data_IF_527256496032
#
_entry.id   IF_527256496032
#
_cell.length_a   1.000
_cell.length_b   1.000
_cell.length_c   1.000
_cell.angle_alpha   90.00
_cell.angle_beta   90.00
_cell.angle_gamma   90.00
#
_symmetry.space_group_name_H-M   'P 1'
#
loop_
_entity.id
_entity.type
_entity.pdbx_description
1 polymer ?
#
# COMPACT_ATOMS: atom_id res chain seq x y z
N UNK A 1 -31.06 -25.89 18.14
CA UNK A 1 -29.29 -25.27 18.84
C UNK A 1 -29.32 -23.99 17.90
N UNK A 2 -29.39 -22.87 18.10
CA UNK A 2 -28.83 -21.84 17.03
C UNK A 2 -27.21 -22.05 16.96
N UNK A 3 -27.29 -21.49 15.40
CA UNK A 3 -25.55 -21.44 15.23
C UNK A 3 -24.92 -20.76 15.81
N UNK A 4 -23.72 -21.06 16.95
CA UNK A 4 -23.62 -20.30 17.91
C UNK A 4 -22.23 -19.42 16.83
N UNK A 5 -22.85 -18.05 16.58
CA UNK A 5 -21.36 -17.19 15.72
C UNK A 5 -20.99 -17.23 16.67
N UNK A 6 -19.50 -17.59 16.02
CA UNK A 6 -18.18 -16.94 16.82
C UNK A 6 -18.09 -15.59 16.42
N UNK A 7 -17.37 -15.37 18.22
CA UNK A 7 -17.14 -13.77 18.58
C UNK A 7 -15.81 -13.58 17.65
N UNK A 8 -15.66 -12.47 16.54
CA UNK A 8 -14.95 -12.52 15.57
C UNK A 8 -13.88 -11.07 15.94
N UNK A 9 -13.23 -11.10 15.65
CA UNK A 9 -11.72 -9.97 15.92
C UNK A 9 -11.47 -9.62 14.25
N UNK A 10 -11.63 -8.42 13.84
CA UNK A 10 -11.09 -8.46 12.32
C UNK A 10 -9.93 -7.19 13.31
N UNK A 11 -8.64 -7.52 12.38
CA UNK A 11 -7.91 -6.64 12.71
C UNK A 11 -7.05 -5.93 10.97
N UNK A 12 -7.26 -4.84 10.78
CA UNK A 12 -6.94 -4.07 9.88
C UNK A 12 -5.35 -3.64 10.30
N UNK A 13 -4.67 -4.13 9.22
CA UNK A 13 -3.08 -3.54 9.08
C UNK A 13 -2.41 -2.39 8.07
N UNK A 14 -2.33 -1.25 9.03
CA UNK A 14 -1.99 -0.54 7.44
C UNK A 14 0.02 -0.59 7.96
N UNK A 15 0.78 0.59 6.45
CA UNK A 15 1.94 0.31 7.08
C UNK A 15 2.36 1.43 8.50
N UNK A 16 1.98 2.15 8.52
CA UNK A 16 2.05 3.04 9.47
C UNK A 16 2.97 4.63 8.96
N UNK A 17 3.13 5.67 9.93
CA UNK A 17 3.35 6.72 9.37
C UNK A 17 4.34 7.15 10.48
N UNK A 18 4.79 8.36 10.82
CA UNK A 18 5.70 9.02 11.85
C UNK A 18 4.49 9.66 13.00
N UNK A 19 4.42 9.58 14.21
CA UNK A 19 3.73 10.09 15.07
C UNK A 19 3.08 11.67 14.76
N UNK A 20 4.25 12.38 14.35
CA UNK A 20 4.21 13.48 14.12
C UNK A 20 5.45 13.95 12.86
N UNK A 21 5.03 15.33 12.05
CA UNK A 21 6.22 15.81 10.90
C UNK A 21 7.49 16.28 11.78
N UNK A 22 7.59 16.07 13.32
CA UNK A 22 9.03 16.49 13.80
C UNK A 22 10.00 15.23 13.67
N UNK A 23 11.16 15.74 13.51
CA UNK A 23 12.59 15.40 13.40
C UNK A 23 12.70 14.36 14.35
N UNK A 24 12.29 14.49 15.53
CA UNK A 24 12.29 12.88 16.19
C UNK A 24 11.59 11.73 16.03
N UNK A 25 10.20 12.16 15.83
CA UNK A 25 9.10 10.89 15.37
C UNK A 25 9.51 10.55 14.31
N UNK A 26 9.62 11.09 12.86
CA UNK A 26 10.22 10.41 11.78
C UNK A 26 11.46 9.75 11.97
N UNK A 27 12.92 10.19 12.91
CA UNK A 27 13.51 9.20 12.64
C UNK A 27 13.45 7.93 13.68
N UNK A 28 12.37 7.91 14.69
CA UNK A 28 12.03 6.95 15.20
C UNK A 28 11.09 5.61 13.93
N UNK A 29 10.30 5.88 13.31
CA UNK A 29 9.97 5.55 12.00
C UNK A 29 10.82 5.09 11.06
N UNK A 30 11.31 5.79 10.80
CA UNK A 30 12.44 5.45 9.88
C UNK A 30 13.53 4.35 10.43
N UNK A 31 13.63 4.73 11.77
CA UNK A 31 14.80 3.30 12.53
C UNK A 31 14.11 1.89 12.35
N UNK A 32 12.56 2.03 12.79
CA UNK A 32 11.45 1.04 12.93
C UNK A 32 11.44 0.47 11.37
N UNK A 33 11.26 0.86 10.50
CA UNK A 33 10.90 0.53 9.14
C UNK A 33 12.04 0.20 8.43
N UNK A 34 12.97 0.62 8.39
CA UNK A 34 14.24 0.05 7.61
C UNK A 34 15.22 -0.99 8.31
N UNK A 35 14.54 -0.53 9.52
CA UNK A 35 15.65 -2.13 10.29
C UNK A 35 14.87 -3.19 9.85
N UNK A 36 13.73 -3.12 9.35
CA UNK A 36 12.76 -4.34 8.91
C UNK A 36 13.26 -5.58 8.00
N UNK A 37 13.87 -7.02 8.27
CA UNK A 37 14.41 -7.63 7.72
C UNK A 37 14.01 -7.68 6.35
N UNK A 38 12.49 -7.42 6.13
CA UNK A 38 11.49 -7.93 5.04
C UNK A 38 11.37 -6.75 3.64
N UNK A 39 11.84 -5.60 4.43
CA UNK A 39 11.82 -3.91 4.04
C UNK A 39 13.41 -4.10 3.28
N UNK A 40 14.54 -3.76 4.22
CA UNK A 40 15.92 -3.81 3.72
C UNK A 40 16.42 -5.60 3.87
N UNK A 41 16.69 -6.22 3.07
CA UNK A 41 17.05 -8.14 3.22
C UNK A 41 18.78 -8.13 3.12
N UNK A 42 19.07 -7.31 4.14
CA UNK A 42 20.06 -7.55 4.48
C UNK A 42 20.50 -8.43 5.81
N UNK A 43 21.79 -9.32 5.90
CA UNK A 43 21.81 -9.63 7.13
C UNK A 43 21.83 -9.17 8.31
N UNK A 44 21.09 -9.33 9.37
CA UNK A 44 20.74 -8.23 10.71
C UNK A 44 21.86 -7.18 11.20
N UNK A 45 23.12 -7.59 11.60
CA UNK A 45 24.33 -7.00 11.84
C UNK A 45 24.39 -6.11 11.08
N UNK A 46 24.93 -6.32 9.64
CA UNK A 46 25.10 -5.57 8.10
C UNK A 46 24.11 -4.31 7.89
N UNK A 47 22.73 -5.19 8.28
CA UNK A 47 21.34 -3.98 8.48
C UNK A 47 21.51 -3.08 9.34
N UNK A 48 21.95 -3.19 10.41
CA UNK A 48 21.94 -2.29 11.77
C UNK A 48 22.71 -1.58 11.52
N UNK A 49 23.73 -1.94 11.13
CA UNK A 49 24.97 -0.57 10.99
C UNK A 49 24.63 0.18 9.72
N UNK A 50 24.34 -0.26 8.73
CA UNK A 50 24.37 0.20 7.42
C UNK A 50 22.92 1.51 7.77
N UNK A 51 21.91 0.59 8.13
CA UNK A 51 20.23 1.65 8.73
C UNK A 51 21.09 2.61 10.09
N UNK A 52 21.47 2.13 10.81
CA UNK A 52 21.76 3.32 11.47
C UNK A 52 22.71 4.40 11.62
N UNK A 53 24.00 3.25 11.15
CA UNK A 53 25.26 4.75 10.80
C UNK A 53 25.29 5.26 9.32
N UNK A 54 24.51 4.49 8.71
CA UNK A 54 24.54 5.53 7.39
C UNK A 54 23.12 6.45 6.86
N UNK A 55 22.17 5.06 6.86
CA UNK A 55 20.94 5.45 6.26
C UNK A 55 20.03 6.90 6.60
N UNK A 56 20.30 6.47 8.00
CA UNK A 56 19.09 7.21 9.13
C UNK A 56 20.24 8.60 8.82
N UNK A 57 21.23 8.98 9.10
CA UNK A 57 21.63 10.29 10.28
C UNK A 57 21.83 11.15 8.56
N UNK A 58 21.81 10.51 7.16
CA UNK A 58 21.83 11.75 6.19
C UNK A 58 20.10 11.33 5.78
N UNK A 59 19.12 10.61 6.20
CA UNK A 59 18.11 10.77 5.15
C UNK A 59 16.88 11.36 6.10
N UNK A 60 17.17 11.50 7.17
CA UNK A 60 16.16 12.14 8.38
C UNK A 60 15.72 13.44 8.07
N UNK A 61 16.74 14.16 8.13
CA UNK A 61 16.50 15.65 7.50
C UNK A 61 15.16 15.60 6.56
N UNK A 62 16.03 14.85 5.13
CA UNK A 62 15.02 14.96 3.88
C UNK A 62 13.45 14.41 4.04
N UNK A 63 13.18 13.65 4.91
CA UNK A 63 12.47 13.22 5.26
C UNK A 63 11.50 13.87 6.04
N UNK A 64 12.13 14.48 7.03
CA UNK A 64 11.22 15.61 7.74
C UNK A 64 10.69 16.67 7.08
N UNK A 65 11.22 17.15 6.24
CA UNK A 65 10.84 17.74 5.61
C UNK A 65 9.51 17.68 4.07
N UNK A 66 9.55 16.81 3.79
CA UNK A 66 9.00 15.89 3.20
C UNK A 66 7.47 15.00 4.34
N UNK A 67 8.13 15.14 5.20
CA UNK A 67 6.58 14.92 6.45
C UNK A 67 5.53 16.07 6.49
N UNK A 68 6.45 17.09 6.75
CA UNK A 68 5.97 18.15 6.98
C UNK A 68 4.95 19.21 6.00
N UNK A 69 5.92 18.80 4.82
CA UNK A 69 4.44 19.02 3.74
C UNK A 69 3.39 18.30 3.31
N UNK A 70 3.55 16.95 3.46
CA UNK A 70 2.84 16.16 3.65
C UNK A 70 1.74 16.57 4.44
N UNK A 71 1.85 16.90 5.83
CA UNK A 71 1.00 17.13 6.87
C UNK A 71 0.02 18.85 6.17
N UNK A 72 1.19 19.17 6.25
CA UNK A 72 0.49 20.77 5.48
C UNK A 72 -0.47 20.61 4.20
N UNK A 73 -0.03 19.97 3.50
CA UNK A 73 -1.11 19.58 2.45
C UNK A 73 -2.43 18.70 2.86
N UNK A 74 -2.38 17.86 4.16
CA UNK A 74 -3.13 17.28 4.83
C UNK A 74 -4.30 18.07 5.45
N UNK A 75 -3.86 18.82 5.97
CA UNK A 75 -4.78 19.70 7.19
C UNK A 75 -3.87 19.30 8.67
N UNK A 76 -2.77 18.93 8.48
CA UNK A 76 -1.90 19.29 10.03
C UNK A 76 -2.13 17.46 10.68
N UNK A 77 -2.59 16.38 9.42
CA UNK A 77 -2.83 15.27 10.09
C UNK A 77 -2.28 14.13 8.72
N UNK A 78 -1.46 13.02 9.48
CA UNK A 78 -1.51 11.85 8.34
C UNK A 78 -2.71 11.25 7.80
N UNK A 79 -2.84 11.59 6.39
CA UNK A 79 -4.12 11.36 5.64
C UNK A 79 -3.62 9.47 5.28
N UNK A 80 -2.81 8.51 6.03
CA UNK A 80 -2.70 7.23 5.98
C UNK A 80 -3.34 6.91 7.34
N UNK A 81 -2.92 7.76 8.46
CA UNK A 81 -3.80 7.58 9.90
C UNK A 81 -5.26 7.96 9.55
N UNK A 82 -5.54 9.09 9.25
CA UNK A 82 -7.19 9.38 8.94
C UNK A 82 -7.83 8.43 8.06
N UNK A 83 -7.45 8.07 6.99
CA UNK A 83 -8.34 7.51 6.36
C UNK A 83 -8.23 5.94 6.68
N UNK A 84 -7.64 5.15 7.45
CA UNK A 84 -7.22 4.12 8.14
C UNK A 84 -8.08 4.26 9.00
N UNK A 85 -8.06 5.46 10.18
CA UNK A 85 -8.90 5.54 11.52
C UNK A 85 -10.69 5.86 10.68
N UNK A 86 -10.98 6.04 9.36
CA UNK A 86 -12.04 6.33 8.66
C UNK A 86 -12.82 5.26 8.50
N UNK A 87 -11.83 3.91 7.83
CA UNK A 87 -12.18 2.90 7.08
C UNK A 87 -12.88 2.06 8.21
N UNK A 88 -11.58 1.83 9.19
CA UNK A 88 -12.13 1.51 10.51
C UNK A 88 -13.51 1.21 11.36
N UNK A 89 -13.80 2.41 11.18
CA UNK A 89 -15.07 2.71 11.44
C UNK A 89 -16.16 2.58 10.89
N UNK A 90 -16.19 3.23 9.34
CA UNK A 90 -17.30 3.02 8.06
C UNK A 90 -17.23 1.20 8.47
N UNK A 91 -16.54 0.41 8.59
CA UNK A 91 -16.35 -0.72 8.35
C UNK A 91 -17.31 -1.35 9.43
N UNK A 92 -16.79 -1.08 11.11
CA UNK A 92 -17.29 -1.57 12.11
C UNK A 92 -18.94 -1.14 11.54
N UNK A 93 -19.38 0.11 11.24
CA UNK A 93 -20.72 0.07 11.11
C UNK A 93 -21.46 -0.94 10.48
N UNK A 94 -20.92 -1.26 9.05
CA UNK A 94 -20.92 -2.58 8.73
C UNK A 94 -21.56 -4.06 9.34
N UNK A 95 -21.20 -3.92 10.37
CA UNK A 95 -21.32 -5.03 11.22
C UNK A 95 -21.59 -4.77 12.73
N UNK A 96 -22.31 -3.67 13.02
CA UNK A 96 -22.45 -3.34 14.50
C UNK A 96 -23.88 -4.42 15.02
N UNK A 97 -24.87 -5.17 14.13
CA UNK A 97 -25.64 -6.15 14.51
C UNK A 97 -25.22 -7.59 14.55
N UNK A 98 -23.78 -7.41 14.69
CA UNK A 98 -23.12 -8.72 14.73
C UNK A 98 -22.00 -8.89 15.48
N UNK A 99 -21.67 -10.12 15.87
CA UNK A 99 -20.45 -10.40 16.78
C UNK A 99 -19.10 -9.73 16.15
N UNK A 100 -18.73 -9.07 15.88
CA UNK A 100 -17.65 -8.88 15.04
C UNK A 100 -17.22 -7.47 15.07
N UNK A 101 -16.04 -6.77 16.05
CA UNK A 101 -15.09 -5.87 16.21
C UNK A 101 -14.27 -5.87 14.99
N UNK A 102 -13.94 -4.74 14.55
CA UNK A 102 -12.94 -3.91 13.80
C UNK A 102 -11.91 -3.41 14.60
N UNK A 103 -10.86 -4.14 14.70
CA UNK A 103 -9.35 -2.68 15.16
C UNK A 103 -8.35 -2.43 14.11
N UNK A 104 -7.97 -1.73 14.69
CA UNK A 104 -6.69 -1.25 13.41
C UNK A 104 -5.55 -1.26 14.07
N UNK A 105 -4.14 -1.68 13.85
CA UNK A 105 -2.87 -1.32 13.80
C UNK A 105 -2.02 -0.66 13.08
N UNK A 106 -0.86 -0.25 12.99
CA UNK A 106 0.46 0.45 12.29
C UNK A 106 1.14 -1.15 12.07
N UNK A 107 2.21 -2.03 11.40
CA UNK A 107 2.66 -2.32 11.09
C UNK A 107 4.13 -1.54 11.97
N UNK A 108 4.28 -0.22 11.42
CA UNK A 108 5.32 0.53 12.17
C UNK A 108 4.53 2.22 12.97
N UNK A 109 5.02 2.26 14.02
CA UNK A 109 4.49 3.11 14.94
C UNK A 109 2.71 2.82 15.41
N UNK A 110 2.40 4.03 15.88
CA UNK A 110 1.17 4.16 16.16
C UNK A 110 -0.41 3.94 15.58
N UNK A 111 -1.18 2.98 16.04
CA UNK A 111 -1.22 2.28 17.13
C UNK A 111 -0.57 1.08 16.83
N UNK A 112 0.14 0.83 18.08
CA UNK A 112 0.68 -0.53 18.02
C UNK A 112 0.26 -1.51 17.88
N UNK A 113 0.73 -2.49 17.13
CA UNK A 113 0.38 -3.30 16.96
C UNK A 113 0.76 -4.36 17.88
N UNK A 114 1.62 -4.32 18.97
CA UNK A 114 1.48 -4.82 20.44
C UNK A 114 0.44 -4.87 21.21
N UNK A 115 -0.23 -3.19 21.08
CA UNK A 115 -0.95 -3.01 22.21
C UNK A 115 -2.69 -3.50 21.95
N UNK A 116 -3.04 -3.12 20.30
CA UNK A 116 -4.29 -3.85 19.73
C UNK A 116 -4.17 -4.96 20.08
N UNK A 117 -3.01 -5.76 19.97
CA UNK A 117 -3.44 -7.23 20.08
C UNK A 117 -3.62 -8.25 21.31
N UNK A 118 -2.94 -7.16 22.35
CA UNK A 118 -3.17 -7.38 23.52
C UNK A 118 -4.46 -6.83 24.06
N UNK A 119 -4.91 -5.76 23.70
CA UNK A 119 -6.28 -5.72 23.97
C UNK A 119 -7.67 -6.67 23.14
N UNK A 120 -7.34 -7.32 21.71
CA UNK A 120 -7.82 -8.18 21.47
C UNK A 120 -7.86 -9.29 21.77
N UNK A 121 -6.58 -9.87 22.77
CA UNK A 121 -6.50 -10.91 23.49
C UNK A 121 -7.32 -11.16 24.61
N UNK A 122 -7.23 -9.68 25.60
CA UNK A 122 -8.25 -9.91 26.39
C UNK A 122 -9.91 -9.90 26.32
N UNK A 123 -10.06 -9.24 24.80
CA UNK A 123 -11.52 -9.60 24.61
C UNK A 123 -11.82 -10.91 24.33
N UNK A 124 -11.25 -12.09 23.72
CA UNK A 124 -11.07 -12.94 23.84
C UNK A 124 -11.88 -13.74 22.59
N UNK A 125 -11.55 -13.25 21.56
CA UNK A 125 -12.33 -13.80 20.24
C UNK A 125 -11.97 -15.20 19.78
N UNK A 126 -13.39 -15.76 19.80
CA UNK A 126 -13.15 -17.21 18.99
C UNK A 126 -12.71 -17.02 17.53
N UNK A 127 -12.61 -16.70 16.50
CA UNK A 127 -11.22 -15.77 15.58
C UNK A 127 -10.88 -14.40 15.27
N UNK A 128 -9.58 -14.75 14.63
CA UNK A 128 -9.27 -13.55 14.22
C UNK A 128 -8.99 -13.60 12.67
N UNK A 129 -9.40 -12.28 12.42
CA UNK A 129 -8.95 -12.01 10.90
C UNK A 129 -8.33 -11.09 10.74
N UNK A 130 -6.62 -11.47 10.26
CA UNK A 130 -6.13 -10.78 10.01
C UNK A 130 -6.07 -9.72 8.17
N UNK A 131 -6.09 -8.29 8.26
CA UNK A 131 -6.57 -8.26 7.31
C UNK A 131 -5.15 -6.70 6.75
N UNK A 132 -4.10 -7.12 6.35
CA UNK A 132 -2.98 -6.04 5.75
C UNK A 132 -3.97 -5.21 4.66
N UNK A 133 -3.74 -3.74 4.65
CA UNK A 133 -4.58 -3.00 3.85
C UNK A 133 -3.26 -3.09 2.95
N UNK A 134 -3.22 -4.08 2.02
CA UNK A 134 -2.44 -3.58 0.58
C UNK A 134 -2.93 -4.67 -0.12
N UNK A 135 -3.34 -3.58 -1.19
CA UNK A 135 -4.26 -5.04 -2.43
C UNK A 135 -3.56 -5.86 -3.06
N UNK A 136 -1.64 -5.40 -3.24
CA UNK A 136 -0.97 -6.71 -3.58
C UNK A 136 0.31 -7.19 -2.77
N UNK A 137 0.20 -8.17 -2.94
CA UNK A 137 1.45 -8.93 -2.22
C UNK A 137 2.86 -8.67 -2.38
N UNK A 138 3.45 -7.87 -1.08
CA UNK A 138 4.83 -7.78 -0.88
C UNK A 138 5.23 -8.50 0.07
N UNK A 139 6.33 -9.26 0.10
CA UNK A 139 6.92 -9.38 1.53
C UNK A 139 7.60 -8.41 2.77
N UNK A 140 7.65 -6.93 1.62
CA UNK A 140 8.65 -6.03 2.33
C UNK A 140 7.04 -5.15 2.70
N UNK A 141 5.70 -5.69 2.26
CA UNK A 141 4.33 -4.47 3.02
C UNK A 141 3.45 -6.05 3.72
N UNK A 142 2.53 -6.63 3.32
CA UNK A 142 1.74 -7.50 3.03
C UNK A 142 2.29 -8.54 4.34
N UNK A 143 3.43 -9.30 3.67
CA UNK A 143 4.27 -10.25 4.74
C UNK A 143 4.64 -9.85 5.92
N UNK A 144 5.33 -8.48 6.09
CA UNK A 144 5.70 -8.19 7.61
C UNK A 144 4.59 -8.00 8.66
N UNK A 145 3.30 -7.19 7.74
CA UNK A 145 2.20 -6.88 8.74
C UNK A 145 1.63 -8.43 9.18
N UNK A 146 1.67 -9.55 8.54
CA UNK A 146 1.09 -11.06 8.86
C UNK A 146 1.93 -11.44 9.97
N UNK A 147 3.46 -11.13 9.28
CA UNK A 147 4.31 -12.09 10.17
C UNK A 147 4.14 -11.22 11.85
N UNK A 148 4.31 -9.94 12.03
CA UNK A 148 4.26 -9.29 13.19
C UNK A 148 2.91 -9.64 13.98
N UNK A 149 1.87 -9.67 13.14
CA UNK A 149 0.88 -9.92 13.80
C UNK A 149 0.97 -11.25 14.71
N UNK A 150 1.10 -12.29 13.59
CA UNK A 150 1.66 -13.86 13.82
C UNK A 150 2.27 -14.27 15.02
N UNK A 151 3.68 -13.35 14.96
CA UNK A 151 4.89 -13.21 16.39
C UNK A 151 4.26 -12.95 17.33
N UNK A 152 3.21 -11.86 17.52
CA UNK A 152 2.67 -11.80 19.12
C UNK A 152 1.29 -13.00 19.16
N UNK A 153 0.72 -13.07 18.12
CA UNK A 153 -0.09 -14.39 18.82
C UNK A 153 0.38 -15.15 19.15
N UNK A 154 1.23 -15.80 18.31
CA UNK A 154 1.96 -17.15 18.97
C UNK A 154 2.62 -17.26 20.51
N UNK A 155 2.93 -16.02 20.92
CA UNK A 155 2.98 -15.87 22.82
C UNK A 155 1.67 -16.17 23.42
N UNK A 156 0.58 -16.14 23.47
CA UNK A 156 -0.74 -16.75 23.47
C UNK A 156 -0.69 -17.70 24.22
N UNK A 157 -1.09 -18.15 25.45
CA UNK A 157 -1.61 -19.76 25.85
C UNK A 157 -2.61 -20.05 25.18
N UNK A 158 -3.49 -18.94 24.57
CA UNK A 158 -4.75 -19.58 23.58
C UNK A 158 -4.82 -18.71 22.53
N UNK A 159 -4.48 -19.57 21.73
CA UNK A 159 -4.47 -18.91 19.80
C UNK A 159 -5.85 -19.46 19.56
N UNK A 160 -6.29 -18.33 19.46
CA UNK A 160 -7.68 -18.16 18.41
C UNK A 160 -7.87 -18.82 17.26
N UNK A 161 -8.83 -19.24 16.80
CA UNK A 161 -8.65 -19.58 14.77
C UNK A 161 -8.33 -18.25 14.26
N UNK A 162 -7.18 -18.44 13.38
CA UNK A 162 -6.28 -17.50 12.57
C UNK A 162 -7.18 -17.41 11.75
N UNK A 163 -7.27 -16.31 10.40
CA UNK A 163 -7.38 -16.19 9.08
C UNK A 163 -6.81 -15.34 8.85
N UNK A 164 -5.96 -15.09 7.75
CA UNK A 164 -5.39 -14.40 6.74
C UNK A 164 -5.70 -13.53 5.67
N UNK A 165 -5.85 -12.24 5.08
CA UNK A 165 -5.93 -11.78 4.05
C UNK A 165 -4.79 -11.10 2.83
N UNK A 166 -4.19 -12.54 2.47
CA UNK A 166 -2.84 -12.05 1.79
C UNK A 166 -2.53 -11.11 0.58
N UNK A 167 -3.57 -10.67 -0.13
CA UNK A 167 -3.90 -9.84 -1.21
C UNK A 167 -5.19 -9.50 -1.52
N UNK A 168 -5.62 -8.86 -2.15
CA UNK A 168 -6.68 -8.79 -3.09
C UNK A 168 -7.12 -7.38 -4.24
N UNK A 169 -6.01 -7.63 -4.99
CA UNK A 169 -5.55 -6.72 -6.03
C UNK A 169 -6.12 -6.97 -7.56
N UNK A 170 -7.21 -8.24 -6.98
CA UNK A 170 -8.64 -8.26 -8.38
C UNK A 170 -9.58 -8.46 -7.82
N UNK A 171 -10.36 -7.80 -6.23
CA UNK A 171 -11.41 -7.60 -6.05
C UNK A 171 -12.15 -6.63 -6.28
N UNK A 172 -13.54 -7.31 -7.09
CA UNK A 172 -13.94 -6.32 -8.11
C UNK A 172 -14.39 -4.80 -7.60
N UNK A 173 -14.44 -4.69 -6.05
CA UNK A 173 -15.49 -3.94 -5.67
C UNK A 173 -13.92 -2.55 -5.43
N UNK A 174 -12.84 -3.17 -4.76
CA UNK A 174 -11.35 -2.47 -5.19
C UNK A 174 -11.25 -1.78 -6.09
N UNK A 175 -11.24 -2.67 -7.45
CA UNK A 175 -11.20 -2.15 -8.76
C UNK A 175 -12.02 -1.29 -9.20
N UNK A 176 -13.63 -1.37 -8.87
CA UNK A 176 -14.67 -0.45 -9.11
C UNK A 176 -14.45 0.62 -8.04
N UNK A 177 -13.87 0.94 -7.47
CA UNK A 177 -13.34 2.31 -6.35
C UNK A 177 -12.68 3.27 -7.34
N UNK A 178 -11.57 2.73 -7.74
CA UNK A 178 -10.59 2.84 -8.82
C UNK A 178 -11.55 3.61 -9.85
N UNK A 179 -12.26 2.96 -10.49
CA UNK A 179 -12.94 3.09 -11.76
C UNK A 179 -13.97 4.98 -11.14
N UNK A 180 -14.72 4.07 -10.18
CA UNK A 180 -15.48 5.88 -9.28
C UNK A 180 -14.64 6.86 -8.87
N UNK A 181 -13.47 6.79 -8.50
CA UNK A 181 -12.51 8.15 -8.23
C UNK A 181 -12.27 8.41 -9.36
N UNK A 182 -12.26 7.76 -10.68
CA UNK A 182 -11.67 8.53 -12.24
C UNK A 182 -13.07 9.34 -12.54
N UNK A 183 -14.20 8.92 -12.11
CA UNK A 183 -15.37 9.78 -12.66
C UNK A 183 -15.41 11.53 -12.46
N UNK A 184 -14.82 11.60 -11.81
CA UNK A 184 -14.41 13.26 -11.21
C UNK A 184 -13.16 13.96 -12.39
N UNK A 185 -13.06 12.79 -13.01
CA UNK A 185 -11.83 13.23 -14.26
C UNK A 185 -12.47 13.19 -15.84
N UNK A 186 -12.19 14.08 -16.63
CA UNK A 186 -12.37 13.33 -18.21
C UNK A 186 -11.17 13.27 -18.29
N UNK A 187 -10.94 11.99 -18.45
CA UNK A 187 -9.58 11.14 -18.68
C UNK A 187 -9.17 11.46 -19.93
N UNK A 188 -10.18 11.63 -21.03
CA UNK A 188 -9.72 11.84 -22.35
C UNK A 188 -9.17 13.50 -22.54
N UNK A 189 -8.68 14.40 -21.60
CA UNK A 189 -8.29 15.55 -21.32
C UNK A 189 -6.77 15.67 -21.36
N UNK A 190 -6.25 14.38 -21.15
CA UNK A 190 -5.06 14.24 -20.76
C UNK A 190 -4.56 13.39 -22.04
N UNK A 191 -3.24 13.59 -22.18
CA UNK A 191 -2.21 12.76 -23.16
C UNK A 191 -1.74 11.99 -22.96
N UNK A 192 -1.28 11.55 -21.48
CA UNK A 192 -1.11 9.51 -21.33
C UNK A 192 -1.52 9.70 -19.55
N UNK A 193 -1.87 8.06 -19.71
CA UNK A 193 -2.05 7.68 -18.20
C UNK A 193 -1.36 6.87 -17.44
N UNK A 194 -0.52 7.49 -16.40
CA UNK A 194 0.55 6.95 -15.68
C UNK A 194 -0.32 5.97 -14.36
N UNK A 195 0.16 4.74 -14.58
CA UNK A 195 -0.38 3.88 -13.03
C UNK A 195 0.85 3.84 -13.30
N UNK A 196 1.32 4.33 -11.48
CA UNK A 196 2.57 4.58 -10.55
C UNK A 196 2.25 3.81 -9.72
N UNK A 197 2.85 2.28 -9.42
CA UNK A 197 3.17 1.43 -8.20
C UNK A 197 4.45 2.15 -7.30
N UNK A 198 4.77 1.89 -5.91
CA UNK A 198 5.96 1.80 -5.76
C UNK A 198 6.74 0.63 -6.11
N UNK A 199 8.10 1.05 -6.78
CA UNK A 199 8.98 -0.01 -6.58
C UNK A 199 9.27 -0.95 -5.71
N UNK A 200 9.75 -2.67 -6.12
CA UNK A 200 10.70 -3.12 -5.20
C UNK A 200 11.83 -3.59 -5.75
N UNK A 201 13.02 -3.70 -5.00
CA UNK A 201 14.00 -4.77 -5.48
C UNK A 201 13.90 -5.86 -6.20
N UNK A 202 14.12 -6.01 -7.74
CA UNK A 202 14.31 -7.01 -8.37
C UNK A 202 14.33 -8.55 -7.55
N UNK A 203 15.27 -8.61 -6.80
CA UNK A 203 15.79 -9.91 -5.75
C UNK A 203 14.54 -9.64 -4.88
N UNK A 204 13.39 -8.97 -4.29
CA UNK A 204 12.41 -9.18 -3.97
C UNK A 204 11.01 -9.65 -4.73
N UNK A 205 10.99 -9.44 -5.87
CA UNK A 205 10.25 -10.29 -6.86
C UNK A 205 10.99 -11.46 -7.45
N UNK A 206 11.93 -12.00 -7.49
CA UNK A 206 12.76 -13.01 -7.52
C UNK A 206 12.74 -14.09 -6.44
N UNK A 207 12.23 -13.38 -4.76
CA UNK A 207 12.44 -14.41 -4.41
C UNK A 207 10.75 -14.86 -3.71
N UNK A 208 10.02 -15.12 -4.70
CA UNK A 208 8.39 -15.54 -4.74
C UNK A 208 8.38 -17.00 -5.74
N UNK A 209 9.21 -17.21 -6.35
CA UNK A 209 9.27 -18.01 -7.25
C UNK A 209 10.68 -19.31 -6.85
N UNK A 210 10.09 -20.42 -6.84
CA UNK A 210 11.05 -21.67 -6.64
C UNK A 210 11.71 -22.00 -7.27
N UNK A 211 11.29 -21.92 -8.92
CA UNK A 211 12.52 -21.84 -9.88
C UNK A 211 12.53 -20.94 -10.55
N UNK A 212 13.28 -20.03 -11.66
CA UNK A 212 13.49 -19.72 -12.42
C UNK A 212 13.43 -17.33 -11.07
N UNK A 213 13.28 -16.90 -12.25
CA UNK A 213 13.32 -15.53 -11.80
C UNK A 213 12.06 -14.62 -12.22
N UNK A 214 11.76 -13.41 -11.79
CA UNK A 214 10.41 -12.50 -12.20
C UNK A 214 10.53 -12.17 -13.95
N UNK A 215 11.92 -12.45 -14.44
CA UNK A 215 11.75 -11.81 -15.59
C UNK A 215 11.65 -13.21 -16.40
N UNK A 216 11.54 -14.15 -15.99
CA UNK A 216 11.44 -15.58 -16.78
C UNK A 216 9.67 -15.80 -16.61
N UNK A 217 8.94 -14.31 -15.97
CA UNK A 217 7.97 -14.97 -16.53
C UNK A 217 6.84 -13.89 -16.85
N UNK A 218 5.78 -14.44 -17.41
CA UNK A 218 4.71 -13.35 -18.63
C UNK A 218 4.13 -12.30 -17.60
N UNK A 219 4.46 -11.86 -16.84
CA UNK A 219 4.06 -10.62 -15.36
C UNK A 219 3.43 -10.00 -15.76
N UNK A 220 3.87 -9.08 -17.05
CA UNK A 220 3.44 -8.06 -17.72
C UNK A 220 2.18 -8.42 -18.54
N UNK A 221 2.05 -9.19 -18.44
CA UNK A 221 1.16 -10.07 -19.83
C UNK A 221 -0.23 -10.51 -19.51
N UNK A 222 -0.01 -11.69 -18.61
CA UNK A 222 -0.76 -12.52 -17.76
C UNK A 222 -0.41 -12.55 -16.21
N UNK A 223 -1.70 -12.90 -15.72
CA UNK A 223 -1.82 -14.07 -14.12
C UNK A 223 -1.90 -15.06 -14.63
N UNK A 224 -1.02 -16.18 -13.73
CA UNK A 224 -1.07 -17.51 -13.70
C UNK A 224 -0.40 -18.33 -12.38
N UNK A 225 -0.77 -19.74 -12.17
CA UNK A 225 -0.42 -20.05 -10.88
C UNK A 225 1.25 -19.83 -10.50
N UNK A 226 1.77 -19.78 -11.36
CA UNK A 226 3.80 -19.49 -11.21
C UNK A 226 3.50 -18.52 -10.24
N UNK A 227 2.77 -17.25 -11.28
CA UNK A 227 2.98 -15.66 -10.81
C UNK A 227 2.03 -15.02 -9.96
N UNK A 228 1.08 -16.04 -9.44
CA UNK A 228 -0.03 -15.64 -8.45
C UNK A 228 0.56 -14.73 -7.57
N UNK A 229 1.63 -14.50 -6.62
CA UNK A 229 2.01 -14.47 -5.61
C UNK A 229 3.31 -13.15 -6.14
N UNK A 230 3.70 -13.20 -7.30
CA UNK A 230 4.81 -11.75 -7.95
C UNK A 230 4.11 -10.75 -8.03
N UNK A 231 4.34 -9.44 -6.63
CA UNK A 231 4.17 -8.20 -6.87
C UNK A 231 4.35 -7.41 -8.23
N UNK A 232 4.98 -7.40 -8.84
CA UNK A 232 4.87 -6.93 -10.44
C UNK A 232 3.78 -7.57 -11.29
N UNK A 233 3.42 -8.93 -11.27
CA UNK A 233 2.44 -9.45 -11.93
C UNK A 233 1.08 -9.09 -11.94
N UNK A 234 0.83 -8.91 -10.15
CA UNK A 234 -0.99 -8.21 -9.34
C UNK A 234 -0.37 -7.03 -9.91
N UNK A 235 0.28 -5.80 -9.95
CA UNK A 235 0.62 -4.92 -10.43
C UNK A 235 -0.29 -4.41 -12.17
N UNK A 236 0.67 -5.10 -12.69
CA UNK A 236 -0.21 -5.32 -14.07
C UNK A 236 -1.60 -5.84 -14.25
N UNK A 237 -1.68 -6.84 -13.75
CA UNK A 237 -3.16 -7.40 -13.58
C UNK A 237 -4.50 -6.22 -13.10
N UNK A 238 -4.10 -5.58 -11.80
CA UNK A 238 -4.58 -4.72 -11.38
C UNK A 238 -4.83 -3.38 -12.41
N UNK A 239 -4.10 -2.81 -13.09
CA UNK A 239 -3.94 -1.83 -14.24
C UNK A 239 -4.86 -2.24 -15.39
N UNK A 240 -4.91 -3.78 -15.99
CA UNK A 240 -5.70 -4.14 -16.93
C UNK A 240 -7.11 -4.42 -16.45
N UNK A 241 -7.65 -4.87 -15.30
CA UNK A 241 -8.86 -4.64 -15.02
C UNK A 241 -9.02 -3.29 -15.12
N UNK A 242 -8.75 -2.36 -14.70
CA UNK A 242 -9.10 -0.43 -14.25
C UNK A 242 -9.21 -0.03 -15.64
N UNK A 243 -8.27 -0.62 -16.85
CA UNK A 243 -8.01 0.20 -17.74
C UNK A 243 -9.59 -0.95 -18.68
N UNK A 244 -9.39 -2.08 -19.13
CA UNK A 244 -10.64 -2.21 -19.26
C UNK A 244 -12.06 -1.84 -18.99
N UNK A 245 -12.63 -1.47 -17.50
CA UNK A 245 -13.62 -0.82 -16.92
C UNK A 245 -13.71 0.72 -17.34
N UNK A 246 -12.12 1.41 -17.78
CA UNK A 246 -12.23 2.35 -17.98
C UNK A 246 -12.45 2.65 -19.60
N UNK A 247 -12.53 1.51 -19.98
CA UNK A 247 -12.30 1.75 -21.75
C UNK A 247 -11.40 1.77 -22.55
N UNK A 248 -10.32 1.62 -21.78
CA UNK A 248 -8.68 1.92 -22.07
C UNK A 248 -7.70 1.09 -22.80
N UNK A 249 -7.21 1.30 -23.88
CA UNK A 249 -6.09 0.61 -24.66
C UNK A 249 -4.87 0.92 -23.68
N UNK A 250 -4.34 -0.33 -24.56
CA UNK A 250 -2.98 -0.77 -23.90
C UNK A 250 -1.93 0.46 -24.73
N UNK A 251 -2.13 1.26 -25.48
CA UNK A 251 -1.53 2.32 -26.17
C UNK A 251 -1.86 3.43 -25.21
N UNK A 252 -2.88 3.22 -24.33
CA UNK A 252 -3.35 4.65 -23.56
C UNK A 252 -2.67 4.63 -22.21
N UNK A 253 -2.16 4.03 -21.79
CA UNK A 253 -1.68 4.17 -20.64
C UNK A 253 -0.21 3.91 -20.19
N UNK A 254 0.75 3.23 -19.35
CA UNK A 254 2.07 3.17 -19.04
C UNK A 254 2.09 2.41 -17.36
N UNK A 255 2.34 1.01 -17.26
CA UNK A 255 2.34 1.16 -16.01
C UNK A 255 3.88 1.27 -15.36
N UNK A 256 4.38 2.04 -14.43
CA UNK A 256 5.59 2.36 -13.94
C UNK A 256 5.71 2.30 -12.84
N UNK A 257 6.97 2.09 -11.89
CA UNK A 257 7.60 2.11 -10.37
C UNK A 257 8.09 3.42 -9.89
N UNK A 258 7.35 4.13 -8.91
CA UNK A 258 7.70 5.00 -8.13
C UNK A 258 9.02 4.95 -7.09
N UNK A 259 9.91 5.40 -6.52
CA UNK A 259 10.73 5.10 -5.23
C UNK A 259 11.49 4.18 -5.38
N UNK A 260 12.85 4.48 -5.35
CA UNK A 260 13.85 3.50 -5.32
C UNK A 260 14.63 4.36 -5.22
N UNK A 261 15.62 3.20 -4.16
CA UNK A 261 17.24 3.45 -4.42
C UNK A 261 18.36 3.21 -4.80
N UNK A 262 18.06 2.28 -5.73
CA UNK A 262 19.20 2.14 -6.67
C UNK A 262 18.25 1.93 -8.29
N UNK A 263 19.26 1.03 -9.30
CA UNK A 263 18.85 0.57 -10.42
C UNK A 263 18.30 -0.64 -10.55
N UNK A 264 18.77 -1.40 -9.85
CA UNK A 264 17.91 -3.00 -9.61
C UNK A 264 16.98 -3.25 -8.93
N UNK A 265 16.12 -2.21 -9.61
CA UNK A 265 14.52 -2.39 -8.70
C UNK A 265 13.49 -2.35 -10.54
N UNK A 266 12.46 -2.81 -9.88
CA UNK A 266 11.41 -2.62 -11.06
C UNK A 266 11.46 -1.54 -11.84
N UNK A 267 11.66 -1.83 -13.46
CA UNK A 267 11.17 -0.96 -14.37
C UNK A 267 10.07 -0.78 -14.94
N UNK A 268 9.95 0.01 -15.66
CA UNK A 268 9.97 1.54 -15.91
C UNK A 268 9.62 1.93 -14.52
N UNK A 269 10.64 3.35 -14.71
CA UNK A 269 10.83 4.20 -13.21
C UNK A 269 9.78 5.53 -13.58
N UNK A 270 8.92 5.65 -12.76
CA UNK A 270 7.78 6.62 -12.82
C UNK A 270 8.05 8.16 -13.63
N UNK A 271 9.21 8.35 -12.54
CA UNK A 271 10.10 9.88 -12.97
C UNK A 271 10.65 9.59 -14.07
N UNK A 272 10.92 8.45 -14.76
CA UNK A 272 11.79 8.73 -15.96
C UNK A 272 10.65 8.89 -16.83
N UNK A 273 9.38 8.11 -17.03
CA UNK A 273 8.04 7.83 -17.41
C UNK A 273 7.73 9.70 -18.34
N UNK A 274 7.49 10.34 -16.92
CA UNK A 274 7.28 11.50 -16.81
C UNK A 274 7.63 12.17 -17.00
N UNK A 275 9.41 12.67 -17.32
CA UNK A 275 10.63 12.91 -17.63
C UNK A 275 10.41 12.80 -19.73
N UNK A 276 10.54 11.52 -19.85
CA UNK A 276 10.06 11.56 -21.42
C UNK A 276 9.10 11.80 -22.09
N UNK A 277 7.86 11.98 -21.26
CA UNK A 277 6.52 12.29 -21.94
C UNK A 277 7.04 13.86 -21.82
N UNK A 278 7.41 14.74 -21.11
CA UNK A 278 7.41 16.03 -21.35
C UNK A 278 8.18 16.28 -22.36
N UNK A 279 9.59 15.78 -22.46
CA UNK A 279 10.29 15.90 -24.00
C UNK A 279 9.72 15.25 -25.01
N UNK A 280 8.32 14.57 -24.97
CA UNK A 280 7.94 14.44 -26.08
C UNK A 280 7.13 15.46 -26.21
N UNK A 281 6.68 16.35 -25.91
CA UNK A 281 5.59 17.16 -25.57
C UNK A 281 4.08 17.08 -25.38
N UNK A 282 3.88 16.00 -24.49
CA UNK A 282 2.99 15.88 -23.59
C UNK A 282 2.59 16.66 -22.81
N UNK A 283 1.36 17.68 -22.13
CA UNK A 283 1.01 18.44 -21.73
C UNK A 283 0.09 18.68 -20.23
N UNK A 284 -0.52 16.73 -20.49
CA UNK A 284 -1.37 16.80 -19.35
C UNK A 284 -1.16 15.25 -19.12
N UNK A 285 -0.72 14.62 -17.75
CA UNK A 285 -1.21 13.58 -17.43
C UNK A 285 -1.90 12.68 -16.33
N UNK A 286 -2.61 11.97 -16.32
CA UNK A 286 -3.72 11.62 -15.35
C UNK A 286 -2.92 10.24 -14.55
N UNK A 287 -2.49 10.30 -13.37
CA UNK A 287 -1.65 9.64 -12.44
C UNK A 287 -2.44 8.89 -11.36
N UNK A 288 -2.08 7.35 -11.26
CA UNK A 288 -3.07 6.38 -10.45
C UNK A 288 -1.90 6.16 -9.71
N UNK A 289 -2.36 5.64 -8.32
CA UNK A 289 -1.38 4.87 -7.36
C UNK A 289 -2.11 3.69 -6.31
N UNK A 290 -2.52 2.45 -7.43
CA UNK A 290 -2.99 1.73 -6.89
C UNK A 290 -2.67 0.90 -5.73
N UNK A 291 -1.48 1.28 -5.66
CA UNK A 291 -0.74 0.19 -4.60
C UNK A 291 -1.13 0.79 -2.76
N UNK A 292 -1.59 1.92 -3.31
CA UNK A 292 -2.03 2.45 -1.61
C UNK A 292 -3.60 3.01 -1.42
N UNK A 293 -4.02 2.41 -0.55
CA UNK A 293 -5.17 2.52 -0.32
C UNK A 293 -5.91 3.77 0.30
N UNK A 294 -4.71 4.59 0.55
CA UNK A 294 -4.87 5.52 1.50
C UNK A 294 -4.09 6.98 1.19
N UNK A 295 -4.30 8.09 0.74
CA UNK A 295 -3.27 8.80 0.24
C UNK A 295 -2.30 9.08 1.18
N UNK A 296 -1.27 9.12 0.96
CA UNK A 296 0.36 8.78 1.72
C UNK A 296 1.40 9.90 1.12
N UNK A 297 2.34 9.79 1.69
CA UNK A 297 3.53 10.80 1.00
C UNK A 297 4.04 10.46 -0.12
N UNK A 298 3.68 9.00 -0.82
CA UNK A 298 4.25 8.37 -1.70
C UNK A 298 3.41 8.67 -3.15
N UNK A 299 1.95 9.31 -2.24
CA UNK A 299 0.57 9.80 -3.35
C UNK A 299 0.71 11.06 -3.55
N UNK A 300 0.57 12.28 -2.27
CA UNK A 300 0.11 13.61 -2.30
C UNK A 300 1.65 14.35 -2.86
N UNK A 301 2.46 13.59 -2.07
CA UNK A 301 4.04 14.52 -2.06
C UNK A 301 4.65 14.00 -3.33
N UNK A 302 5.56 12.82 -3.91
CA UNK A 302 5.57 12.08 -4.59
C UNK A 302 5.37 12.56 -6.19
N UNK A 303 4.32 12.05 -6.36
CA UNK A 303 3.32 12.43 -7.55
C UNK A 303 2.47 13.28 -7.68
N UNK A 304 2.04 13.78 -6.88
CA UNK A 304 1.14 15.25 -6.59
C UNK A 304 2.11 16.38 -6.55
N UNK A 305 3.19 16.47 -6.15
CA UNK A 305 4.04 17.30 -6.11
C UNK A 305 5.25 17.65 -6.82
N UNK A 306 6.05 16.64 -6.32
CA UNK A 306 7.62 16.21 -6.94
C UNK A 306 7.07 15.64 -8.58
N UNK A 307 6.67 14.74 -9.05
CA UNK A 307 6.27 14.53 -10.15
C UNK A 307 6.05 15.86 -11.20
N UNK A 308 4.66 16.64 -10.44
CA UNK A 308 3.60 17.60 -11.13
C UNK A 308 5.20 18.52 -11.87
N UNK A 309 5.72 18.98 -10.80
CA UNK A 309 6.75 20.00 -10.06
C UNK A 309 7.82 19.87 -11.72
N UNK A 310 8.55 18.20 -11.46
CA UNK A 310 9.59 18.15 -12.26
C UNK A 310 9.09 18.11 -13.85
N UNK A 311 7.66 17.73 -14.15
CA UNK A 311 6.74 17.85 -15.61
C UNK A 311 6.56 18.90 -15.77
N UNK A 312 6.62 20.03 -15.15
CA UNK A 312 6.43 21.34 -15.80
C UNK A 312 7.94 21.75 -15.59
N UNK A 313 8.89 21.81 -14.96
CA UNK A 313 9.92 22.05 -15.89
C UNK A 313 10.56 21.69 -16.56
N UNK A 314 10.06 20.63 -17.29
CA UNK A 314 10.08 20.07 -18.62
C UNK A 314 9.17 20.40 -19.93
N UNK A 315 8.30 21.33 -19.34
CA UNK A 315 7.37 21.96 -20.13
C UNK A 315 5.92 21.21 -20.78
N UNK A 316 5.87 20.46 -19.33
CA UNK A 316 4.25 20.07 -19.29
C UNK A 316 3.53 20.49 -18.68
N UNK A 317 2.51 20.59 -18.50
CA UNK A 317 1.70 21.26 -17.42
C UNK A 317 0.76 21.17 -16.15
N UNK A 318 0.41 19.39 -16.43
CA UNK A 318 -0.30 19.40 -14.96
C UNK A 318 0.07 17.45 -14.90
N UNK A 319 0.36 16.97 -14.02
CA UNK A 319 0.30 15.47 -13.33
C UNK A 319 -0.98 15.72 -12.50
N UNK A 320 -1.58 15.30 -12.37
CA UNK A 320 -2.96 14.97 -12.04
C UNK A 320 -2.99 13.64 -11.26
N UNK A 321 -2.90 13.65 -9.83
CA UNK A 321 -3.31 12.40 -9.01
C UNK A 321 -4.78 12.14 -8.82
N UNK A 322 -5.11 10.98 -9.21
CA UNK A 322 -6.35 10.27 -8.96
C UNK A 322 -5.81 10.32 -7.59
N UNK A 323 -6.86 10.34 -6.56
CA UNK A 323 -6.96 9.91 -4.80
C UNK A 323 -7.21 8.58 -4.90
N UNK A 324 -6.43 8.12 -3.35
CA UNK A 324 -6.74 6.66 -3.28
C UNK A 324 -8.07 6.37 -3.08
N UNK A 325 -8.00 4.81 -3.14
CA UNK A 325 -9.87 5.05 -2.52
C UNK A 325 -9.98 5.34 -0.92
N UNK A 326 -9.25 5.47 -0.01
CA UNK A 326 -9.45 6.66 0.84
C UNK A 326 -10.69 5.58 1.64
N UNK A 327 -11.55 6.40 2.34
CA UNK A 327 -12.98 6.13 2.66
C UNK A 327 -14.59 6.11 1.75
N UNK A 328 -13.80 5.33 0.02
CA UNK A 328 -14.59 5.37 -0.37
C UNK A 328 -15.92 4.53 -0.13
N UNK A 329 -16.76 4.61 -0.07
CA UNK A 329 -17.84 3.84 0.00
C UNK A 329 -17.93 1.77 -0.31
N UNK A 330 -17.35 2.29 -1.38
CA UNK A 330 -17.23 1.03 -2.55
C UNK A 330 -16.20 0.42 -1.74
N UNK A 331 -14.72 0.65 -1.19
CA UNK A 331 -13.93 0.41 -1.05
C UNK A 331 -14.49 -0.59 0.65
N UNK A 332 -15.05 0.23 1.05
CA UNK A 332 -15.66 -0.67 2.40
C UNK A 332 -16.57 -1.82 1.82
N UNK A 333 -17.41 -1.46 0.71
CA UNK A 333 -18.15 -3.26 0.57
C UNK A 333 -16.89 -3.89 0.09
N UNK A 334 -16.06 -3.10 -0.43
CA UNK A 334 -14.83 -4.63 -0.66
C UNK A 334 -14.27 -5.24 1.02
N UNK A 335 -13.75 -4.61 1.78
CA UNK A 335 -13.48 -4.43 2.96
C UNK A 335 -14.44 -5.71 3.93
N UNK A 336 -15.42 -5.12 3.61
CA UNK A 336 -17.09 -6.15 4.35
C UNK A 336 -16.90 -7.50 3.85
N UNK A 337 -16.98 -7.21 2.35
CA UNK A 337 -16.79 -8.78 1.49
C UNK A 337 -15.80 -10.01 1.86
N UNK A 338 -14.55 -9.25 1.99
CA UNK A 338 -13.50 -9.83 2.56
C UNK A 338 -13.83 -10.29 3.86
N UNK A 339 -14.38 -9.69 5.00
CA UNK A 339 -14.32 -10.09 6.23
C UNK A 339 -15.43 -10.88 6.17
N UNK A 340 -16.14 -11.36 5.54
CA UNK A 340 -17.60 -12.24 5.19
C UNK A 340 -17.53 -13.43 4.70
N UNK A 341 -16.40 -13.43 3.82
CA UNK A 341 -15.76 -14.55 3.38
C UNK A 341 -14.78 -15.30 4.07
N UNK A 342 -14.23 -14.98 5.14
CA UNK A 342 -13.78 -15.44 6.50
C UNK A 342 -14.26 -15.79 7.48
N UNK A 343 -15.98 -15.45 7.77
CA UNK A 343 -16.39 -15.57 8.54
C UNK A 343 -17.07 -16.78 8.76
#
# INVERSE_FOLDING_TARGET
MGKNRKKTGVLLIQLGTPDSPSKKDVKIYLKEFLNDPRVIDYPKLKRKLLVNGIIIPFRVKNSTEIYKELWELSGGVSPLLKYTESKTKLLQERFKDEDVTVHMAMRYRLPRMEDVLEEMRRENYDKIIILPLFPHYASASGGTAIEKAVDIIRKWWVIPEISTVPDFFDHEAYIDTIVERTKEFDVKSYDNILFSYHGLPDTHVDKVYDDGLCEDQPCETEMNDKNRFCYKAQCYATTRLIAEKLGLKESDYTVAFQSRLNKKWLTPFSDKVIEEWAEKGSKRILAFSPAFVADCLETIVEIGVEYDEDFKKLGGEKVQLVPSTNDHPRFIDCLEDLVRQRM
#
